data_IF_867681732162
#
_entry.id   IF_867681732162
#
_cell.length_a   1.000
_cell.length_b   1.000
_cell.length_c   1.000
_cell.angle_alpha   90.00
_cell.angle_beta   90.00
_cell.angle_gamma   90.00
#
_symmetry.space_group_name_H-M   'P 1'
#
loop_
_entity.id
_entity.type
_entity.pdbx_description
1 polymer ?
#
# COMPACT_ATOMS: atom_id res chain seq x y z
N UNK A 1 -3.49 30.02 2.10
CA UNK A 1 -4.41 29.34 2.10
C UNK A 1 -4.16 28.58 2.80
N UNK A 2 -5.21 27.72 3.79
CA UNK A 2 -5.39 26.51 4.80
C UNK A 2 -6.00 25.57 4.44
N UNK A 3 -4.65 24.72 4.30
CA UNK A 3 -5.45 23.23 3.92
C UNK A 3 -6.62 22.83 5.05
N UNK A 4 -7.71 22.78 4.85
CA UNK A 4 -8.54 22.39 5.60
C UNK A 4 -8.25 20.89 5.50
N UNK A 5 -7.70 20.12 6.30
CA UNK A 5 -7.48 18.97 6.70
C UNK A 5 -9.26 18.16 6.90
N UNK A 6 -9.28 17.67 5.92
CA UNK A 6 -10.19 16.73 5.98
C UNK A 6 -10.22 15.95 7.24
N UNK A 7 -10.94 15.14 8.13
CA UNK A 7 -10.54 14.51 9.01
C UNK A 7 -10.77 13.23 8.49
N UNK A 8 -10.02 12.21 8.32
CA UNK A 8 -9.87 11.28 7.51
C UNK A 8 -10.76 10.26 8.10
N UNK A 9 -11.50 10.71 9.54
CA UNK A 9 -12.34 9.62 9.65
C UNK A 9 -13.50 10.32 9.83
N UNK A 10 -14.80 9.99 9.67
CA UNK A 10 -16.26 10.93 9.99
C UNK A 10 -16.21 11.64 11.45
N UNK A 11 -15.93 10.81 12.49
CA UNK A 11 -15.60 11.26 13.72
C UNK A 11 -14.33 10.63 14.87
N UNK A 12 -13.00 11.86 14.77
CA UNK A 12 -12.18 11.41 15.13
C UNK A 12 -12.07 11.30 16.49
N UNK A 13 -13.22 11.82 16.99
CA UNK A 13 -13.15 11.66 19.34
C UNK A 13 -13.57 10.36 19.50
N UNK A 14 -13.92 9.63 18.96
CA UNK A 14 -14.53 7.90 19.61
C UNK A 14 -14.08 6.84 17.98
N UNK A 15 -13.25 7.28 16.79
CA UNK A 15 -13.19 6.20 16.32
C UNK A 15 -12.04 4.88 16.60
N UNK A 16 -10.61 5.43 17.28
CA UNK A 16 -10.14 4.28 18.21
C UNK A 16 -11.17 3.50 18.76
N UNK A 17 -11.95 3.61 19.62
CA UNK A 17 -12.71 2.93 20.36
C UNK A 17 -13.80 2.42 20.02
N UNK A 18 -14.08 2.94 19.04
CA UNK A 18 -14.85 1.88 17.83
C UNK A 18 -14.02 0.76 17.26
N UNK A 19 -12.59 1.22 16.44
CA UNK A 19 -12.18 0.25 16.05
C UNK A 19 -11.54 -0.91 17.33
N UNK A 20 -11.20 0.00 18.33
CA UNK A 20 -10.53 -1.61 19.53
C UNK A 20 -11.84 -2.16 20.01
N UNK A 21 -12.64 -2.08 19.69
CA UNK A 21 -14.39 -2.98 20.15
C UNK A 21 -14.44 -3.53 18.87
N UNK A 22 -13.72 -3.62 17.94
CA UNK A 22 -14.36 -4.50 16.72
C UNK A 22 -12.93 -5.12 16.80
N UNK A 23 -11.89 -5.44 17.62
CA UNK A 23 -10.97 -6.28 18.01
C UNK A 23 -9.84 -5.63 17.30
N UNK A 24 -9.20 -4.53 16.75
CA UNK A 24 -8.29 -3.73 16.49
C UNK A 24 -7.38 -3.56 17.77
N UNK A 25 -6.10 -4.00 17.63
CA UNK A 25 -4.65 -3.77 18.45
C UNK A 25 -4.10 -2.59 18.29
N UNK A 26 -3.39 -1.91 19.11
CA UNK A 26 -2.35 -0.96 18.67
C UNK A 26 -1.10 -1.52 18.91
N UNK A 27 -0.33 -1.33 17.54
CA UNK A 27 0.81 -2.04 17.65
C UNK A 27 1.64 -1.16 18.78
N UNK A 28 2.74 -2.36 19.71
CA UNK A 28 4.08 -1.75 20.55
C UNK A 28 4.92 -0.63 19.61
N UNK A 29 5.44 0.51 20.11
CA UNK A 29 6.40 0.62 19.48
C UNK A 29 7.69 0.07 19.24
N UNK A 30 7.96 -1.02 19.63
CA UNK A 30 9.01 -2.15 19.00
C UNK A 30 8.47 -2.64 17.85
N UNK A 31 7.25 -2.76 17.53
CA UNK A 31 7.00 -3.28 16.16
C UNK A 31 7.82 -3.06 14.97
N UNK A 32 7.85 -3.88 14.16
CA UNK A 32 8.62 -3.45 12.70
C UNK A 32 7.39 -2.80 11.98
N UNK A 33 6.34 -2.44 11.77
CA UNK A 33 5.34 -1.78 12.01
C UNK A 33 4.89 -0.49 12.23
N UNK A 34 5.21 -0.47 13.31
CA UNK A 34 5.05 0.48 14.13
C UNK A 34 6.51 1.29 13.80
N UNK A 35 7.61 0.78 13.66
CA UNK A 35 9.25 1.46 13.20
C UNK A 35 9.06 2.20 12.09
N UNK A 36 8.52 1.28 10.94
CA UNK A 36 8.25 1.62 9.88
C UNK A 36 7.17 3.03 9.27
N UNK A 37 6.27 3.17 10.41
CA UNK A 37 5.64 4.22 10.90
C UNK A 37 6.12 5.36 11.69
N UNK A 38 6.93 4.74 12.17
CA UNK A 38 7.93 6.39 12.58
C UNK A 38 8.64 7.10 12.01
N UNK A 39 9.02 6.28 10.93
CA UNK A 39 9.97 6.97 9.97
C UNK A 39 9.15 7.42 8.44
N UNK A 40 8.25 6.58 8.41
CA UNK A 40 7.28 7.29 6.92
C UNK A 40 6.43 8.49 7.78
N UNK A 41 5.38 8.14 8.31
CA UNK A 41 4.58 9.05 8.55
C UNK A 41 4.66 10.26 9.67
N UNK A 42 5.52 10.14 10.71
CA UNK A 42 6.14 11.06 11.92
C UNK A 42 6.60 11.63 11.79
N UNK A 43 8.01 11.16 11.58
CA UNK A 43 9.33 11.79 11.05
C UNK A 43 9.32 12.33 9.67
N UNK A 44 8.81 11.80 8.37
CA UNK A 44 8.65 11.60 7.25
C UNK A 44 10.06 11.94 6.79
N UNK A 45 10.83 10.81 6.88
CA UNK A 45 11.88 10.83 6.08
C UNK A 45 12.08 10.70 5.09
N UNK A 46 12.91 11.57 4.27
CA UNK A 46 13.09 11.63 3.03
C UNK A 46 13.78 10.24 2.39
N UNK A 47 13.62 10.13 0.88
CA UNK A 47 14.07 9.12 0.62
C UNK A 47 15.78 9.78 0.79
N UNK A 48 16.70 8.76 0.80
CA UNK A 48 18.24 8.68 0.78
C UNK A 48 18.87 8.58 -0.80
N UNK A 49 19.54 9.33 -0.65
CA UNK A 49 20.68 9.37 -1.65
C UNK A 49 21.77 8.32 -1.23
N UNK A 50 22.39 7.08 -1.86
CA UNK A 50 23.36 6.46 -1.80
C UNK A 50 24.09 6.73 -2.76
N UNK A 51 25.57 6.98 -2.60
CA UNK A 51 26.82 7.31 -3.53
C UNK A 51 27.14 6.22 -3.46
N UNK A 52 28.41 5.41 -4.75
CA UNK A 52 28.82 4.86 -5.68
C UNK A 52 29.63 3.75 -4.39
N UNK A 53 29.97 4.48 -3.29
CA UNK A 53 30.87 3.35 -2.06
C UNK A 53 30.09 3.07 -1.53
N UNK A 54 28.37 2.98 -1.61
CA UNK A 54 27.37 2.55 -0.55
C UNK A 54 27.13 1.36 -0.92
N UNK A 55 27.68 1.07 -2.83
CA UNK A 55 26.90 -0.22 -3.42
C UNK A 55 28.06 -1.35 -3.21
N UNK A 56 27.82 -2.46 -2.60
CA UNK A 56 28.78 -3.94 -2.57
C UNK A 56 30.10 -3.74 -4.19
N UNK A 57 29.10 -3.43 -5.46
CA UNK A 57 30.23 -4.01 -6.19
C UNK A 57 30.24 -2.56 -7.17
N UNK A 58 31.65 -2.17 -7.10
CA UNK A 58 32.17 -0.84 -8.34
C UNK A 58 31.32 -0.19 -9.03
N UNK A 59 30.57 0.56 -9.25
CA UNK A 59 29.91 1.07 -10.33
C UNK A 59 31.07 1.50 -10.63
N UNK A 60 30.98 1.42 -12.46
CA UNK A 60 31.99 1.79 -13.10
C UNK A 60 31.59 3.78 -13.65
N UNK A 61 30.58 4.48 -13.02
CA UNK A 61 29.85 5.50 -13.25
C UNK A 61 30.10 6.11 -11.99
N UNK A 62 30.97 6.84 -11.37
CA UNK A 62 30.72 7.84 -10.12
C UNK A 62 30.29 8.29 -10.09
N UNK A 63 29.29 9.33 -10.62
CA UNK A 63 28.61 10.23 -11.13
C UNK A 63 26.77 9.50 -10.57
N UNK A 64 26.55 8.19 -10.43
CA UNK A 64 25.26 7.29 -10.12
C UNK A 64 24.96 7.95 -9.01
N UNK A 65 23.73 8.30 -8.96
CA UNK A 65 22.92 8.30 -7.42
C UNK A 65 21.87 8.16 -7.51
N UNK A 66 21.84 6.86 -6.62
CA UNK A 66 20.40 5.97 -6.30
C UNK A 66 19.69 6.84 -5.41
N UNK A 67 18.75 6.46 -5.26
CA UNK A 67 17.63 6.73 -4.06
C UNK A 67 17.27 5.66 -3.42
N UNK A 68 17.04 5.67 -1.79
CA UNK A 68 16.31 4.80 -1.42
C UNK A 68 15.04 5.30 -0.47
N UNK A 69 14.71 4.00 0.11
CA UNK A 69 12.85 4.57 0.79
C UNK A 69 13.19 3.62 1.85
N UNK A 70 13.09 3.79 3.22
CA UNK A 70 12.39 2.95 4.36
C UNK A 70 11.26 1.46 3.40
N UNK A 71 11.82 0.53 3.98
CA UNK A 71 10.58 -0.20 3.52
C UNK A 71 10.17 -0.93 5.24
N UNK A 72 8.89 -1.86 4.78
CA UNK A 72 8.35 -2.71 6.45
C UNK A 72 8.84 -4.13 6.29
N UNK A 73 9.63 -4.34 5.52
CA UNK A 73 10.27 -5.87 5.20
C UNK A 73 11.51 -5.70 6.23
N UNK A 74 12.00 -6.70 7.43
CA UNK A 74 12.89 -6.94 8.05
C UNK A 74 14.36 -6.92 7.75
N UNK A 75 14.40 -8.20 6.73
CA UNK A 75 15.29 -8.34 5.77
C UNK A 75 15.71 -7.42 4.88
N UNK A 76 14.96 -6.34 4.60
CA UNK A 76 15.59 -5.37 3.62
C UNK A 76 14.91 -3.58 4.09
N UNK A 77 15.51 -3.38 4.96
CA UNK A 77 15.05 -2.04 5.78
C UNK A 77 15.20 -0.90 4.73
N UNK A 78 15.77 -0.80 3.84
CA UNK A 78 15.41 0.29 2.55
C UNK A 78 15.39 -0.73 1.18
N UNK A 79 14.72 -0.36 0.53
CA UNK A 79 14.64 -0.97 -0.92
C UNK A 79 14.97 0.33 -2.20
N UNK A 80 15.85 0.19 -2.84
CA UNK A 80 16.16 1.36 -4.25
C UNK A 80 14.68 1.95 -4.41
N UNK A 81 15.07 2.98 -4.91
CA UNK A 81 13.32 4.06 -5.29
C UNK A 81 14.05 3.77 -6.97
N UNK A 82 13.07 2.97 -7.40
CA UNK A 82 12.81 3.34 -8.71
C UNK A 82 11.82 4.34 -9.31
N UNK A 83 12.13 4.80 -10.66
CA UNK A 83 11.74 5.90 -11.27
C UNK A 83 10.15 5.25 -11.82
N UNK A 84 9.98 3.44 -11.80
CA UNK A 84 8.34 3.20 -12.29
C UNK A 84 7.61 3.34 -11.01
N UNK A 85 8.61 2.90 -10.26
CA UNK A 85 7.37 3.34 -8.79
C UNK A 85 6.64 4.33 -9.03
N UNK A 86 7.52 5.66 -8.93
CA UNK A 86 6.77 6.87 -8.77
C UNK A 86 5.67 6.87 -9.68
N UNK A 87 5.89 6.47 -11.30
CA UNK A 87 4.70 6.79 -11.76
C UNK A 87 3.82 5.53 -12.00
N UNK A 88 4.11 4.43 -11.31
CA UNK A 88 2.67 3.56 -10.85
C UNK A 88 1.85 4.71 -10.30
N UNK A 89 2.89 4.87 -8.89
CA UNK A 89 2.01 5.41 -7.70
C UNK A 89 1.36 6.52 -8.17
N UNK A 90 1.72 7.68 -8.85
CA UNK A 90 1.30 8.60 -9.29
C UNK A 90 0.01 8.21 -10.15
N UNK A 91 -0.37 7.19 -10.82
CA UNK A 91 -0.92 6.58 -11.50
C UNK A 91 -2.40 6.15 -11.10
N UNK A 92 -1.74 5.57 -9.74
CA UNK A 92 -2.55 5.32 -9.12
C UNK A 92 -3.60 6.54 -8.03
N UNK A 93 -2.83 7.62 -7.75
CA UNK A 93 -3.30 8.57 -7.50
C UNK A 93 -4.49 8.97 -8.52
N UNK A 94 -3.83 9.20 -9.62
CA UNK A 94 -4.77 10.07 -10.83
C UNK A 94 -6.17 9.60 -10.99
N UNK A 95 -6.26 8.02 -10.51
CA UNK A 95 -7.90 7.14 -10.38
C UNK A 95 -8.79 8.31 -9.59
N UNK A 96 -8.36 8.59 -8.50
CA UNK A 96 -9.27 9.72 -7.67
C UNK A 96 -9.15 9.22 -6.53
N UNK A 97 -10.28 9.59 -5.78
CA UNK A 97 -10.78 8.70 -4.33
C UNK A 97 -12.44 8.26 -5.07
N UNK A 98 -12.27 6.64 -4.78
CA UNK A 98 -13.37 6.30 -4.82
C UNK A 98 -14.88 6.77 -5.26
N UNK A 99 -15.73 7.89 -5.87
CA UNK A 99 -16.77 8.67 -5.83
C UNK A 99 -17.79 7.59 -5.20
N UNK A 100 -18.42 7.59 -3.95
CA UNK A 100 -18.93 6.92 -3.25
C UNK A 100 -19.99 5.80 -3.88
N UNK A 101 -19.37 4.71 -3.83
CA UNK A 101 -19.68 3.27 -5.29
C UNK A 101 -21.17 3.82 -4.62
N UNK A 102 -22.29 3.46 -5.58
CA UNK A 102 -23.23 3.45 -5.63
C UNK A 102 -23.62 1.70 -5.65
N UNK A 103 -23.77 1.15 -4.67
CA UNK A 103 -23.68 -0.25 -4.48
C UNK A 103 -22.12 -0.72 -3.53
N UNK A 104 -21.52 -0.03 -2.94
CA UNK A 104 -20.61 -0.40 -2.00
C UNK A 104 -19.10 -1.12 -2.72
N UNK A 105 -19.21 -1.09 -4.04
CA UNK A 105 -17.64 -1.37 -4.62
C UNK A 105 -16.47 -0.77 -4.93
N UNK A 106 -15.74 -0.91 -4.14
CA UNK A 106 -14.48 -0.25 -4.33
C UNK A 106 -13.69 -0.59 -5.52
N UNK A 107 -12.72 0.34 -5.97
CA UNK A 107 -12.14 0.13 -7.18
C UNK A 107 -10.21 -0.50 -7.09
N UNK A 108 -10.19 -1.48 -7.19
CA UNK A 108 -9.26 -2.70 -7.23
C UNK A 108 -8.22 -2.40 -8.50
N UNK A 109 -7.15 -2.43 -8.28
CA UNK A 109 -6.15 -1.95 -9.53
C UNK A 109 -5.06 -3.26 -9.31
N UNK A 110 -4.94 -4.47 -10.26
CA UNK A 110 -4.40 -5.24 -9.57
C UNK A 110 -2.83 -5.21 -10.54
N UNK A 111 -1.59 -5.49 -9.58
CA UNK A 111 -0.23 -5.15 -10.58
C UNK A 111 0.08 -6.16 -10.71
N UNK A 112 0.62 -6.52 -11.93
CA UNK A 112 0.69 -7.78 -12.42
C UNK A 112 2.41 -7.52 -12.92
N UNK A 113 2.83 -8.58 -13.19
CA UNK A 113 4.34 -8.84 -13.84
C UNK A 113 5.58 -9.69 -13.28
N UNK A 114 6.14 -10.24 -13.99
CA UNK A 114 7.30 -11.48 -13.55
C UNK A 114 7.54 -11.18 -12.46
N UNK A 115 7.77 -12.58 -12.02
CA UNK A 115 8.57 -13.26 -10.42
C UNK A 115 9.87 -12.26 -10.37
N UNK A 116 10.10 -11.82 -8.98
CA UNK A 116 11.52 -11.09 -8.80
C UNK A 116 11.62 -9.48 -9.14
N UNK A 117 10.28 -9.03 -9.61
CA UNK A 117 9.98 -7.37 -10.90
C UNK A 117 10.33 -6.67 -9.96
N UNK A 118 10.32 -7.00 -8.09
CA UNK A 118 9.82 -5.86 -7.28
C UNK A 118 8.00 -5.23 -6.64
N UNK A 119 7.30 -6.24 -6.91
CA UNK A 119 5.82 -5.75 -6.79
C UNK A 119 5.87 -5.89 -5.25
N UNK A 120 6.28 -6.44 -4.43
CA UNK A 120 6.38 -6.19 -2.89
C UNK A 120 6.92 -5.44 -2.65
N UNK A 121 8.74 -4.86 -3.36
CA UNK A 121 8.55 -3.62 -2.67
C UNK A 121 7.82 -2.47 -3.66
N UNK A 122 7.43 -2.49 -4.23
CA UNK A 122 6.28 -1.43 -5.04
C UNK A 122 5.17 -1.10 -3.97
N UNK A 123 4.46 -1.95 -3.29
CA UNK A 123 3.00 -2.31 -2.14
C UNK A 123 4.03 -1.43 -1.29
N UNK A 124 5.23 -2.02 -0.94
CA UNK A 124 5.83 -1.05 0.53
C UNK A 124 6.12 0.12 -0.04
N UNK A 125 6.46 0.74 -1.28
CA UNK A 125 6.70 2.04 -1.39
C UNK A 125 5.51 2.88 -1.95
N UNK A 126 4.16 1.99 -1.81
CA UNK A 126 2.76 2.69 -2.45
C UNK A 126 2.61 2.81 -0.58
N UNK A 127 3.05 2.45 0.13
CA UNK A 127 2.63 2.61 1.94
C UNK A 127 3.70 3.66 2.28
N UNK A 128 4.47 3.57 1.83
CA UNK A 128 5.31 4.77 2.03
C UNK A 128 4.77 5.89 1.95
N UNK A 129 5.15 5.95 0.84
CA UNK A 129 4.26 7.31 0.02
C UNK A 129 2.96 7.56 0.45
N UNK A 130 2.39 6.94 0.91
CA UNK A 130 0.70 7.22 1.54
C UNK A 130 1.26 8.01 3.01
N UNK A 131 1.94 7.25 4.12
CA UNK A 131 2.07 7.64 5.23
C UNK A 131 2.93 9.31 4.94
N UNK A 132 3.86 9.63 4.02
CA UNK A 132 3.99 10.91 3.96
C UNK A 132 3.21 11.66 3.43
N UNK A 133 2.08 11.18 2.80
CA UNK A 133 0.81 12.18 2.45
C UNK A 133 -0.20 11.93 3.59
N UNK A 134 0.00 11.36 5.04
CA UNK A 134 -0.71 11.61 5.99
C UNK A 134 -2.13 10.44 5.16
N UNK A 135 -2.18 9.67 4.88
CA UNK A 135 -3.25 9.43 4.07
C UNK A 135 -3.53 7.69 5.06
N UNK A 136 -4.60 7.44 5.18
CA UNK A 136 -5.07 6.33 6.12
C UNK A 136 -4.64 5.15 5.01
N UNK A 137 -4.16 4.46 5.42
CA UNK A 137 -3.92 2.79 4.70
C UNK A 137 -4.32 1.59 5.35
N UNK A 138 -5.23 0.57 4.38
CA UNK A 138 -5.08 -0.85 5.09
C UNK A 138 -3.94 -1.83 4.63
N UNK A 139 -3.30 -2.30 5.22
CA UNK A 139 -1.94 -3.10 4.85
C UNK A 139 -1.66 -4.61 5.14
N UNK A 140 -2.12 -5.27 4.38
CA UNK A 140 -2.45 -7.00 4.47
C UNK A 140 -1.05 -7.34 4.39
N UNK A 141 -0.25 -7.92 5.39
CA UNK A 141 0.75 -8.66 5.37
C UNK A 141 0.70 -10.12 5.90
N UNK A 142 1.00 -11.27 5.03
CA UNK A 142 0.76 -12.70 5.44
C UNK A 142 -0.22 -12.88 6.02
N UNK A 143 -0.69 -12.75 6.84
CA UNK A 143 -2.29 -12.99 7.56
C UNK A 143 -2.64 -11.95 8.70
N UNK A 144 -2.08 -10.97 8.83
CA UNK A 144 -2.78 -9.50 9.64
C UNK A 144 -2.64 -8.42 8.93
N UNK A 145 -3.96 -7.77 9.38
CA UNK A 145 -4.29 -6.42 8.31
C UNK A 145 -3.75 -5.21 9.84
N UNK A 146 -2.84 -4.79 9.04
CA UNK A 146 -2.56 -3.36 9.47
C UNK A 146 -3.37 -2.04 9.06
N UNK A 147 -3.54 -1.08 10.19
CA UNK A 147 -3.68 0.27 9.74
C UNK A 147 -3.02 1.30 9.79
N UNK A 148 -2.28 2.28 9.30
CA UNK A 148 -1.40 2.90 9.35
C UNK A 148 -2.04 4.37 9.39
N UNK A 149 -2.50 4.64 10.17
CA UNK A 149 -2.38 6.15 10.43
C UNK A 149 -2.30 7.28 11.16
N UNK A 150 -2.82 8.96 11.46
CA UNK A 150 -2.31 9.33 11.76
C UNK A 150 -1.85 9.46 13.64
N UNK A 151 -2.17 8.41 14.67
CA UNK A 151 -2.44 8.37 15.52
C UNK A 151 -0.78 6.52 15.71
N UNK A 152 -0.91 6.32 14.80
CA UNK A 152 0.35 4.98 15.11
C UNK A 152 -0.61 3.96 13.96
N UNK A 153 0.07 3.02 14.89
CA UNK A 153 -0.36 1.71 13.70
C UNK A 153 -1.70 0.37 14.65
N UNK A 154 -2.15 0.30 13.81
CA UNK A 154 -3.23 -0.55 14.53
C UNK A 154 -3.36 -2.09 13.53
N UNK A 155 -3.36 -3.01 14.73
CA UNK A 155 -3.35 -4.10 14.10
C UNK A 155 -4.80 -4.81 14.04
N UNK A 156 -5.25 -6.26 13.25
CA UNK A 156 -6.49 -6.85 13.17
C UNK A 156 -5.96 -8.46 12.69
N UNK A 157 -6.64 -9.46 13.65
CA UNK A 157 -5.78 -10.63 13.98
C UNK A 157 -6.50 -11.60 13.14
N UNK A 158 -6.20 -12.73 12.63
CA UNK A 158 -7.13 -13.37 11.58
C UNK A 158 -8.42 -14.30 12.52
N UNK A 159 -8.21 -14.14 13.41
CA UNK A 159 -9.27 -15.01 14.66
C UNK A 159 -10.60 -13.95 14.77
N UNK A 160 -9.96 -12.52 14.70
CA UNK A 160 -11.33 -11.73 14.48
C UNK A 160 -12.26 -11.77 13.56
N UNK A 161 -13.56 -12.29 13.57
CA UNK A 161 -14.72 -12.72 12.89
C UNK A 161 -15.09 -10.97 13.09
N UNK A 162 -14.59 -9.87 12.61
CA UNK A 162 -15.02 -8.85 12.20
C UNK A 162 -15.93 -8.80 11.36
N UNK A 163 -17.69 -8.38 11.36
CA UNK A 163 -18.05 -7.48 10.49
C UNK A 163 -17.99 -6.48 9.78
N UNK A 164 -16.63 -6.54 8.53
CA UNK A 164 -16.27 -5.60 7.32
C UNK A 164 -17.30 -4.71 6.85
N UNK A 165 -18.97 -5.44 7.22
CA UNK A 165 -19.95 -4.73 6.93
C UNK A 165 -19.74 -3.46 7.52
N UNK A 166 -18.96 -3.17 8.67
CA UNK A 166 -19.47 -1.68 9.61
C UNK A 166 -17.73 -0.97 8.96
N UNK A 167 -17.09 -1.33 8.07
CA UNK A 167 -16.15 -0.11 7.31
C UNK A 167 -16.53 1.51 7.22
N UNK A 168 -17.66 1.67 7.88
CA UNK A 168 -17.73 3.11 7.84
C UNK A 168 -16.94 3.94 8.47
N UNK A 169 -15.91 3.67 9.44
CA UNK A 169 -14.91 4.75 10.12
C UNK A 169 -13.90 4.86 8.40
N UNK A 170 -13.79 4.33 7.74
CA UNK A 170 -12.90 4.58 5.93
C UNK A 170 -13.65 5.25 5.19
N UNK A 171 -12.82 6.12 5.20
CA UNK A 171 -12.59 7.08 4.01
C UNK A 171 -12.44 7.02 2.68
N UNK A 172 -13.13 7.38 1.62
CA UNK A 172 -13.03 7.06 0.05
C UNK A 172 -11.47 6.76 -0.15
N UNK A 173 -10.76 7.41 0.10
CA UNK A 173 -9.17 7.98 0.54
C UNK A 173 -8.52 6.93 1.11
N UNK A 174 -9.44 6.04 1.66
CA UNK A 174 -8.34 4.68 2.28
C UNK A 174 -8.35 3.69 1.94
N UNK A 175 -7.02 3.29 1.20
CA UNK A 175 -6.78 2.37 0.30
C UNK A 175 -6.55 1.42 1.28
N UNK A 176 -6.37 -0.04 0.52
CA UNK A 176 -6.28 -1.23 0.56
C UNK A 176 -5.10 -2.03 0.21
N UNK A 177 -3.62 -1.96 0.61
CA UNK A 177 -2.84 -2.56 -0.24
C UNK A 177 -2.36 -4.22 0.30
N UNK A 178 -2.88 -5.09 -0.72
CA UNK A 178 -2.57 -6.79 -0.57
C UNK A 178 -1.32 -7.04 -1.54
N UNK A 179 0.06 -8.06 -0.90
CA UNK A 179 0.06 -9.12 -1.62
C UNK A 179 -0.76 -10.18 -2.24
N UNK A 180 -0.65 -10.14 -3.18
CA UNK A 180 -1.70 -11.39 -3.87
C UNK A 180 -1.46 -12.83 -3.39
N UNK A 181 -2.60 -13.41 -3.22
CA UNK A 181 -2.67 -14.88 -2.50
C UNK A 181 -1.49 -15.65 -3.72
N UNK A 182 -0.84 -16.06 -2.88
CA UNK A 182 0.22 -17.27 -2.84
C UNK A 182 -1.08 -18.22 -2.99
N UNK A 183 -1.12 -19.47 -4.02
CA UNK A 183 -2.08 -20.38 -4.30
C UNK A 183 -2.71 -21.01 -3.37
N UNK A 184 -2.46 -20.26 -2.11
CA UNK A 184 -2.20 -21.73 -0.47
C UNK A 184 -2.99 -21.27 0.31
N UNK A 185 -3.01 -19.30 0.50
CA UNK A 185 -3.68 -19.31 1.56
C UNK A 185 -5.11 -19.25 0.92
N UNK A 186 -6.15 -19.56 2.02
CA UNK A 186 -7.60 -19.39 1.96
C UNK A 186 -7.17 -17.82 2.27
N UNK A 187 -7.98 -16.77 1.48
CA UNK A 187 -8.31 -15.54 1.92
C UNK A 187 -9.32 -15.96 3.22
N UNK A 188 -9.03 -14.74 4.38
CA UNK A 188 -9.57 -15.50 5.53
C UNK A 188 -11.10 -14.71 5.22
N UNK A 189 -11.88 -15.55 5.72
CA UNK A 189 -13.24 -15.25 5.59
C UNK A 189 -13.73 -13.72 5.84
N UNK A 190 -12.95 -12.86 6.58
CA UNK A 190 -13.13 -11.11 7.05
C UNK A 190 -12.84 -10.75 5.53
N UNK A 191 -11.64 -11.33 4.24
CA UNK A 191 -11.75 -10.72 3.64
C UNK A 191 -13.05 -11.28 1.76
N UNK A 192 -13.88 -12.38 2.19
CA UNK A 192 -14.99 -12.72 1.25
C UNK A 192 -15.27 -11.82 0.89
N UNK A 193 -15.43 -10.54 2.18
CA UNK A 193 -16.45 -9.65 1.74
C UNK A 193 -15.83 -8.39 0.77
N UNK A 194 -14.26 -8.49 1.14
CA UNK A 194 -13.61 -7.51 0.27
C UNK A 194 -13.30 -7.91 -1.11
N UNK A 195 -13.77 -8.89 -1.34
CA UNK A 195 -13.21 -10.04 -2.88
C UNK A 195 -14.87 -9.64 -3.23
N UNK A 196 -16.39 -9.75 -2.68
CA UNK A 196 -17.25 -9.51 -3.05
C UNK A 196 -17.46 -7.86 -3.36
N UNK A 197 -16.75 -6.91 -2.24
CA UNK A 197 -16.87 -5.84 -2.97
C UNK A 197 -15.94 -5.42 -4.19
N UNK A 198 -15.08 -6.17 -4.82
CA UNK A 198 -14.02 -6.38 -5.68
C UNK A 198 -14.43 -7.05 -7.09
N UNK A 199 -15.94 -8.00 -6.69
CA UNK A 199 -16.12 -8.52 -7.97
C UNK A 199 -16.77 -7.99 -9.02
N UNK A 200 -16.60 -6.51 -9.56
CA UNK A 200 -17.43 -6.04 -10.51
C UNK A 200 -16.37 -5.52 -11.58
N UNK A 201 -16.30 -6.66 -12.29
CA UNK A 201 -15.47 -6.15 -13.60
C UNK A 201 -14.24 -4.91 -13.71
N UNK A 202 -13.03 -5.31 -13.75
CA UNK A 202 -11.96 -4.57 -14.07
C UNK A 202 -11.06 -5.38 -15.23
N UNK A 203 -10.89 -4.61 -16.41
CA UNK A 203 -9.61 -5.12 -16.96
C UNK A 203 -8.60 -3.52 -16.72
N UNK A 204 -7.49 -3.39 -16.44
CA UNK A 204 -6.24 -2.43 -16.12
C UNK A 204 -5.25 -3.67 -17.07
N UNK A 205 -4.76 -3.19 -18.15
CA UNK A 205 -3.38 -3.76 -19.09
C UNK A 205 -2.60 -2.40 -18.46
N UNK A 206 -1.58 -2.70 -18.09
CA UNK A 206 -0.71 -1.75 -17.43
C UNK A 206 0.39 -2.82 -18.65
N UNK A 207 1.05 -2.59 -19.40
CA UNK A 207 2.32 -2.71 -20.46
C UNK A 207 3.17 -2.11 -20.16
N UNK A 208 3.98 -2.98 -19.47
CA UNK A 208 5.24 -2.50 -19.04
C UNK A 208 6.20 -2.91 -20.32
N UNK A 209 6.80 -2.03 -21.61
CA UNK A 209 7.05 -2.06 -22.88
C UNK A 209 8.93 -1.95 -21.93
N UNK A 210 9.81 -2.68 -22.58
CA UNK A 210 11.18 -2.67 -22.19
C UNK A 210 11.81 -1.21 -22.79
N UNK A 211 12.60 -0.73 -22.61
CA UNK A 211 13.15 0.72 -23.23
C UNK A 211 13.74 1.06 -24.52
N UNK A 212 13.94 -0.62 -24.99
CA UNK A 212 14.16 -0.72 -26.16
C UNK A 212 13.88 -1.01 -27.21
N UNK A 213 12.12 -0.09 -26.95
CA UNK A 213 11.19 -0.12 -28.23
C UNK A 213 11.06 -1.21 -28.76
N UNK A 214 11.15 -2.62 -28.53
CA UNK A 214 11.17 -3.88 -30.31
C UNK A 214 9.65 -4.29 -28.78
N UNK A 215 8.80 -4.64 -29.62
CA UNK A 215 7.53 -5.63 -29.92
C UNK A 215 6.92 -6.14 -28.31
N UNK A 216 5.63 -5.12 -28.03
CA UNK A 216 4.47 -5.73 -27.73
C UNK A 216 3.37 -5.77 -28.43
N UNK A 217 2.71 -7.43 -28.77
CA UNK A 217 1.65 -7.96 -29.42
C UNK A 217 0.57 -7.88 -28.19
N UNK A 218 -0.41 -7.52 -28.58
CA UNK A 218 -1.76 -6.83 -27.57
C UNK A 218 -2.44 -8.29 -28.00
N UNK A 219 -2.73 -9.21 -27.39
CA UNK A 219 -3.98 -10.47 -28.01
C UNK A 219 -5.33 -9.57 -26.81
N UNK A 220 -6.18 -9.81 -27.37
CA UNK A 220 -7.33 -9.50 -26.78
C UNK A 220 -7.78 -10.73 -26.72
N UNK A 221 -8.45 -11.22 -25.49
CA UNK A 221 -9.69 -12.11 -25.22
C UNK A 221 -10.87 -11.24 -24.92
N UNK A 222 -11.89 -11.40 -25.57
CA UNK A 222 -13.31 -11.35 -25.63
C UNK A 222 -13.96 -11.91 -24.18
N UNK A 223 -14.76 -11.25 -23.76
CA UNK A 223 -15.59 -11.85 -22.57
C UNK A 223 -16.15 -13.29 -22.54
#
# INVERSE_FOLDING_TARGET
MTSSKIPYFQNPSNYLQTLQSTGWKEMEHTDEKHRFWTRAWDQKEPPKSLGPSEFAEPMADSSYQAETFPTSLDELPRALLREEYRRMYDGLCALGPDPQPKGGRRTAVPITGHPGIGKTIFRDYALYRRCLEGKPTLYFDESTLYLFHEGGVLSLGKDVHTDLTTLDPFTPDTRLLLDGPSPQLPIPNAFCYATEIIQGSYSLHLHLTRADGTGGRSIRCAS
#
